data_IF_131781612040
#
_entry.id   IF_131781612040
#
_cell.length_a   1.000
_cell.length_b   1.000
_cell.length_c   1.000
_cell.angle_alpha   90.00
_cell.angle_beta   90.00
_cell.angle_gamma   90.00
#
_symmetry.space_group_name_H-M   'P 1'
#
loop_
_entity.id
_entity.type
_entity.pdbx_description
1 polymer ?
#
# COMPACT_ATOMS: atom_id res chain seq x y z
N UNK A 1 12.97 -33.43 -18.48
CA UNK A 1 12.43 -31.82 -17.88
C UNK A 1 11.33 -31.26 -18.88
N UNK A 2 11.43 -31.51 -20.04
CA UNK A 2 10.91 -30.78 -21.15
C UNK A 2 9.30 -31.35 -21.50
N UNK A 3 9.19 -32.30 -21.20
CA UNK A 3 7.84 -32.87 -21.14
C UNK A 3 6.87 -32.66 -20.18
N UNK A 4 7.56 -32.11 -18.90
CA UNK A 4 6.82 -31.76 -17.44
C UNK A 4 5.77 -30.41 -17.81
N UNK A 5 7.45 -29.70 -19.11
CA UNK A 5 7.03 -28.16 -19.15
C UNK A 5 5.89 -28.09 -20.32
N UNK A 6 5.72 -29.38 -20.86
CA UNK A 6 4.75 -29.20 -22.12
C UNK A 6 3.39 -29.52 -21.24
N UNK A 7 3.05 -30.40 -20.43
CA UNK A 7 2.12 -30.60 -20.29
C UNK A 7 1.36 -29.62 -19.14
N UNK A 8 2.18 -28.73 -18.00
CA UNK A 8 1.57 -27.85 -17.76
C UNK A 8 1.51 -26.62 -18.29
N UNK A 9 2.13 -26.51 -19.50
CA UNK A 9 1.35 -25.33 -20.50
C UNK A 9 0.14 -25.73 -21.21
N UNK A 10 0.17 -26.63 -21.23
CA UNK A 10 -1.15 -27.36 -22.05
C UNK A 10 -2.37 -27.26 -21.05
N UNK A 11 -2.32 -27.33 -20.06
CA UNK A 11 -2.97 -27.53 -18.50
C UNK A 11 -3.24 -25.85 -18.80
N UNK A 12 -2.48 -25.19 -18.20
CA UNK A 12 -2.89 -23.49 -18.64
C UNK A 12 -3.70 -23.37 -19.25
N UNK A 13 -3.11 -23.74 -21.05
CA UNK A 13 -4.01 -23.19 -21.39
C UNK A 13 -5.34 -23.81 -21.85
N UNK A 14 -5.77 -24.78 -21.29
CA UNK A 14 -7.12 -25.30 -21.68
C UNK A 14 -7.92 -24.40 -20.06
N UNK A 15 -7.10 -24.39 -19.33
CA UNK A 15 -7.62 -23.48 -18.22
C UNK A 15 -8.03 -22.17 -18.41
N UNK A 16 -7.37 -21.59 -19.38
CA UNK A 16 -7.22 -19.90 -19.61
C UNK A 16 -8.68 -20.10 -20.65
N UNK A 17 -8.44 -21.25 -21.81
CA UNK A 17 -9.50 -20.94 -22.49
C UNK A 17 -11.11 -21.30 -21.50
N UNK A 18 -10.82 -22.29 -20.57
CA UNK A 18 -11.92 -22.43 -19.86
C UNK A 18 -12.77 -21.51 -18.93
N UNK A 19 -11.94 -20.79 -18.92
CA UNK A 19 -11.70 -19.42 -18.03
C UNK A 19 -12.46 -18.31 -18.67
N UNK A 20 -12.30 -18.13 -20.07
CA UNK A 20 -13.27 -17.37 -21.04
C UNK A 20 -14.49 -17.56 -21.28
N UNK A 21 -15.13 -18.81 -21.01
CA UNK A 21 -16.61 -19.38 -21.26
C UNK A 21 -17.53 -18.61 -20.10
N UNK A 22 -16.94 -18.19 -18.42
CA UNK A 22 -17.78 -17.87 -17.95
C UNK A 22 -17.66 -16.22 -18.01
N UNK A 23 -16.66 -15.80 -18.64
CA UNK A 23 -16.03 -14.29 -18.79
C UNK A 23 -17.33 -13.97 -19.83
N UNK A 24 -17.07 -14.96 -21.04
CA UNK A 24 -18.07 -14.44 -21.92
C UNK A 24 -19.68 -14.08 -21.53
N UNK A 25 -20.48 -15.33 -21.31
CA UNK A 25 -21.32 -15.20 -20.37
C UNK A 25 -21.73 -14.13 -19.70
N UNK A 26 -20.91 -13.56 -18.77
CA UNK A 26 -20.85 -12.51 -17.85
C UNK A 26 -20.94 -10.81 -18.78
N UNK A 27 -20.20 -11.01 -19.87
CA UNK A 27 -19.89 -10.11 -20.38
C UNK A 27 -21.74 -10.00 -21.26
N UNK A 28 -21.88 -11.03 -21.85
CA UNK A 28 -23.30 -10.86 -22.53
C UNK A 28 -24.63 -10.40 -21.38
N UNK A 29 -24.04 -11.02 -20.45
CA UNK A 29 -25.21 -10.41 -19.36
C UNK A 29 -25.34 -9.01 -18.79
N UNK A 30 -23.78 -8.86 -18.75
CA UNK A 30 -23.78 -7.61 -18.59
C UNK A 30 -24.58 -6.33 -19.58
N UNK A 31 -24.24 -6.55 -20.99
CA UNK A 31 -25.17 -6.13 -22.09
C UNK A 31 -26.25 -6.33 -21.98
N UNK A 32 -26.93 -7.13 -21.89
CA UNK A 32 -28.30 -7.42 -21.91
C UNK A 32 -28.67 -7.00 -20.54
N UNK A 33 -28.36 -6.64 -19.34
CA UNK A 33 -28.25 -5.87 -18.28
C UNK A 33 -29.29 -4.24 -18.69
N UNK A 34 -30.19 -3.81 -17.47
CA UNK A 34 -30.60 -2.71 -17.56
C UNK A 34 -29.29 -1.61 -17.14
N UNK A 35 -29.72 -0.51 -17.29
CA UNK A 35 -28.63 0.69 -17.21
C UNK A 35 -28.14 0.90 -15.93
N UNK A 36 -28.96 0.42 -14.67
CA UNK A 36 -28.91 0.59 -12.91
C UNK A 36 -27.83 -0.66 -12.95
N UNK A 37 -28.34 -1.44 -13.34
CA UNK A 37 -27.18 -2.56 -13.61
C UNK A 37 -25.77 -2.46 -13.96
N UNK A 38 -25.76 -1.88 -15.16
CA UNK A 38 -24.36 -1.69 -15.47
C UNK A 38 -24.21 -0.55 -14.81
N UNK A 39 -24.45 0.17 -14.35
CA UNK A 39 -23.87 1.32 -13.40
C UNK A 39 -23.25 0.76 -12.29
N UNK A 40 -23.93 0.06 -11.91
CA UNK A 40 -23.72 -0.64 -9.97
C UNK A 40 -22.36 -1.38 -10.71
N UNK A 41 -21.95 -2.29 -11.33
CA UNK A 41 -21.23 -3.41 -11.81
C UNK A 41 -20.09 -2.13 -12.09
N UNK A 42 -20.11 -1.34 -13.00
CA UNK A 42 -19.17 -0.42 -13.62
C UNK A 42 -18.25 0.69 -12.08
N UNK A 43 -19.57 1.08 -11.08
CA UNK A 43 -19.09 1.51 -10.38
C UNK A 43 -18.48 0.35 -9.16
N UNK A 44 -18.91 -0.84 -8.92
CA UNK A 44 -18.31 -1.47 -8.03
C UNK A 44 -17.26 -2.19 -8.62
N UNK A 45 -17.28 -2.27 -9.46
CA UNK A 45 -15.37 -3.03 -10.27
C UNK A 45 -14.63 -1.84 -9.49
N UNK A 46 -14.87 -0.37 -10.61
CA UNK A 46 -14.04 0.80 -10.43
C UNK A 46 -13.41 1.02 -8.82
N UNK A 47 -14.63 1.10 -8.29
CA UNK A 47 -14.70 1.37 -6.57
C UNK A 47 -13.65 -0.01 -6.19
N UNK A 48 -13.67 -1.16 -6.47
CA UNK A 48 -12.47 -2.40 -6.15
C UNK A 48 -11.08 -1.74 -5.74
N UNK A 49 -10.86 -1.63 -7.58
CA UNK A 49 -9.63 -1.16 -7.62
C UNK A 49 -9.06 -0.10 -7.36
N UNK A 50 -9.81 1.05 -7.27
CA UNK A 50 -9.52 2.59 -7.15
C UNK A 50 -9.58 2.48 -5.37
N UNK A 51 -10.14 2.25 -4.22
CA UNK A 51 -10.46 2.07 -3.17
C UNK A 51 -8.94 1.94 -2.32
N UNK A 52 -8.26 0.99 -2.54
CA UNK A 52 -6.73 0.41 -2.16
C UNK A 52 -5.77 1.82 -2.52
N UNK A 53 -5.69 2.09 -3.32
CA UNK A 53 -4.79 3.39 -3.84
C UNK A 53 -5.53 4.77 -2.98
N UNK A 54 -6.83 4.83 -2.95
CA UNK A 54 -7.24 6.29 -2.77
C UNK A 54 -7.04 6.60 -0.89
N UNK A 55 -7.41 5.16 -0.08
CA UNK A 55 -6.82 4.93 1.16
C UNK A 55 -5.31 5.42 1.34
N UNK A 56 -4.76 4.60 0.48
CA UNK A 56 -3.01 4.67 0.32
C UNK A 56 -2.87 6.50 0.28
N UNK A 57 -3.54 7.61 -0.52
CA UNK A 57 -3.09 8.71 -1.35
C UNK A 57 -3.97 9.43 -0.06
N UNK A 58 -4.86 8.63 0.68
CA UNK A 58 -5.27 9.68 1.43
C UNK A 58 -4.55 9.79 3.15
N UNK A 59 -3.93 8.89 3.42
CA UNK A 59 -3.59 8.63 4.29
C UNK A 59 -2.13 9.30 4.36
N UNK A 60 -1.47 9.51 3.19
CA UNK A 60 -0.34 10.05 2.79
C UNK A 60 -0.10 11.54 2.92
N UNK A 61 -1.59 12.13 2.30
CA UNK A 61 -1.92 13.31 2.76
C UNK A 61 -2.18 13.83 4.00
N UNK A 62 -3.18 13.27 4.60
CA UNK A 62 -3.09 12.98 6.10
C UNK A 62 -1.91 13.48 6.93
N UNK A 63 -0.82 12.37 6.78
CA UNK A 63 0.99 12.44 7.13
C UNK A 63 1.15 13.50 7.36
N UNK A 64 1.14 14.16 5.70
CA UNK A 64 1.86 15.48 5.17
C UNK A 64 1.34 16.88 5.44
N UNK A 65 -0.25 16.69 5.47
CA UNK A 65 -0.98 17.92 6.14
C UNK A 65 -1.07 17.80 7.53
N UNK A 66 -0.66 16.99 8.29
CA UNK A 66 -0.47 16.95 9.62
C UNK A 66 0.67 17.35 10.00
N UNK A 67 1.89 17.19 9.39
CA UNK A 67 2.99 17.72 9.34
C UNK A 67 2.80 19.04 9.30
N UNK A 68 2.25 20.07 7.75
CA UNK A 68 2.33 21.15 7.40
C UNK A 68 1.81 21.67 8.90
N UNK A 69 0.51 21.48 9.19
CA UNK A 69 -0.44 22.12 10.20
C UNK A 69 0.71 22.11 11.67
N UNK A 70 1.10 20.97 11.72
CA UNK A 70 2.10 21.54 12.82
C UNK A 70 3.36 22.38 13.11
N UNK A 71 3.86 22.60 12.17
CA UNK A 71 5.01 23.38 11.63
C UNK A 71 4.39 24.68 11.10
N UNK A 72 2.86 24.98 10.84
CA UNK A 72 2.42 26.54 10.74
C UNK A 72 2.07 26.75 11.98
N UNK A 73 1.74 25.96 12.98
CA UNK A 73 0.96 26.43 14.47
C UNK A 73 1.73 26.42 15.08
N UNK A 74 2.59 25.76 15.77
CA UNK A 74 3.57 25.29 16.32
C UNK A 74 5.07 25.98 16.13
N UNK A 75 5.23 26.58 15.05
CA UNK A 75 7.06 26.37 14.16
C UNK A 75 7.71 25.90 15.21
N UNK A 76 7.99 24.53 15.40
CA UNK A 76 8.99 23.41 15.59
C UNK A 76 10.05 23.73 14.47
N UNK A 77 10.86 24.27 14.94
CA UNK A 77 12.25 24.27 14.09
C UNK A 77 12.60 22.69 13.94
N UNK A 78 12.72 22.18 13.18
CA UNK A 78 13.50 20.80 13.07
C UNK A 78 14.75 20.67 13.06
N UNK A 79 14.51 19.38 14.17
CA UNK A 79 15.69 19.12 14.98
C UNK A 79 16.93 18.07 14.46
N UNK A 80 17.82 18.54 13.72
CA UNK A 80 18.55 17.82 13.29
C UNK A 80 19.10 16.29 13.62
N UNK A 81 19.26 16.42 15.01
CA UNK A 81 19.28 15.33 16.20
C UNK A 81 18.27 14.28 16.22
N UNK A 82 17.34 14.24 16.14
CA UNK A 82 16.52 13.45 15.67
C UNK A 82 16.47 12.37 14.35
N UNK A 83 17.56 12.47 14.11
CA UNK A 83 17.74 11.54 12.96
C UNK A 83 18.46 10.46 13.43
N UNK A 84 19.26 10.81 14.90
CA UNK A 84 20.17 9.98 15.30
C UNK A 84 18.98 9.25 16.59
N UNK A 85 18.39 9.50 17.12
CA UNK A 85 17.32 9.39 17.77
C UNK A 85 16.07 8.61 17.09
N UNK A 86 15.55 7.50 18.29
CA UNK A 86 14.59 6.47 17.75
C UNK A 86 13.09 7.32 17.09
N UNK A 87 12.81 6.86 16.17
CA UNK A 87 11.47 7.95 15.82
C UNK A 87 10.29 7.01 15.95
N UNK A 88 9.09 7.12 15.96
CA UNK A 88 8.38 5.97 16.74
C UNK A 88 6.89 6.68 16.04
N UNK A 89 6.38 5.67 14.72
CA UNK A 89 5.01 5.18 14.25
C UNK A 89 3.51 5.12 15.19
N UNK A 90 3.27 4.97 14.68
CA UNK A 90 1.61 4.27 15.27
C UNK A 90 0.76 4.05 14.30
N UNK A 91 0.06 2.59 14.57
CA UNK A 91 -0.69 2.66 13.32
C UNK A 91 -1.38 1.03 13.77
N UNK A 92 -2.66 0.99 12.77
CA UNK A 92 -3.42 -0.64 13.20
C UNK A 92 -3.71 -0.86 12.04
N UNK A 93 -3.88 -2.13 11.89
CA UNK A 93 -4.40 -2.89 10.81
C UNK A 93 -5.54 -2.43 10.04
N UNK A 94 -6.05 -2.23 9.28
CA UNK A 94 -6.99 -2.00 8.30
C UNK A 94 -7.66 -3.35 7.93
N UNK A 95 -8.97 -3.37 7.66
CA UNK A 95 -10.06 -4.93 6.97
C UNK A 95 -8.83 -4.51 5.04
N UNK A 96 -8.50 -3.36 5.23
CA UNK A 96 -7.97 -3.41 3.48
C UNK A 96 -6.28 -3.95 3.69
N UNK A 97 -6.03 -4.16 4.51
CA UNK A 97 -4.40 -4.50 4.67
C UNK A 97 -4.43 -6.00 4.22
N UNK A 98 -5.60 -7.08 5.10
CA UNK A 98 -5.78 -7.73 4.92
C UNK A 98 -5.81 -9.14 3.28
N UNK A 99 -4.95 -9.96 4.17
CA UNK A 99 -4.70 -11.30 2.73
C UNK A 99 -6.26 -12.16 2.87
N UNK A 100 -6.05 -13.29 1.83
CA UNK A 100 -6.90 -14.47 1.57
C UNK A 100 -7.29 -15.13 3.24
N UNK A 101 -5.93 -15.01 3.71
CA UNK A 101 -5.52 -15.78 4.89
C UNK A 101 -6.10 -15.00 6.08
N UNK A 102 -6.77 -13.59 5.93
CA UNK A 102 -6.74 -12.70 7.06
C UNK A 102 -5.67 -12.21 7.96
N UNK A 103 -4.69 -12.60 7.32
CA UNK A 103 -3.00 -11.89 8.21
C UNK A 103 -3.01 -10.59 6.86
N UNK A 104 -2.17 -9.79 8.00
CA UNK A 104 -1.92 -8.68 6.98
C UNK A 104 -1.14 -9.07 5.83
N UNK A 105 -1.56 -8.51 4.60
CA UNK A 105 -0.33 -8.64 3.19
C UNK A 105 0.95 -8.61 4.07
N UNK A 106 1.96 -9.25 3.32
CA UNK A 106 3.56 -8.87 3.09
C UNK A 106 3.95 -7.27 2.51
N UNK A 107 3.16 -6.92 1.71
CA UNK A 107 3.28 -5.68 0.88
C UNK A 107 2.86 -4.26 1.50
N UNK A 108 1.81 -4.99 2.66
CA UNK A 108 1.36 -3.83 3.06
C UNK A 108 2.36 -3.39 4.70
N UNK A 109 3.22 -4.21 4.93
CA UNK A 109 4.11 -3.92 5.91
C UNK A 109 5.32 -2.86 5.00
N UNK A 110 5.74 -3.03 3.94
CA UNK A 110 6.53 -2.16 3.79
C UNK A 110 5.73 -0.88 3.66
N UNK A 111 4.69 -1.12 3.04
CA UNK A 111 3.74 0.60 2.85
C UNK A 111 3.76 1.27 4.01
N UNK A 112 3.18 0.56 5.40
CA UNK A 112 3.47 1.22 6.49
C UNK A 112 5.07 1.92 6.69
N UNK A 113 5.90 1.07 6.59
CA UNK A 113 7.40 1.40 6.96
C UNK A 113 7.59 2.90 5.96
N UNK A 114 6.76 3.15 4.83
CA UNK A 114 7.26 4.04 4.08
C UNK A 114 6.12 5.51 4.41
N UNK A 115 5.23 5.33 5.28
CA UNK A 115 4.23 6.35 6.27
C UNK A 115 5.18 6.41 7.15
N UNK A 116 5.86 5.61 8.12
CA UNK A 116 6.44 6.07 9.04
C UNK A 116 7.97 6.86 8.71
N UNK A 117 8.40 6.35 7.51
CA UNK A 117 9.79 6.69 7.13
C UNK A 117 9.48 8.33 6.79
N UNK A 118 8.24 8.85 5.65
CA UNK A 118 7.59 10.24 5.73
C UNK A 118 7.81 11.05 6.72
N UNK A 119 7.44 10.47 7.98
CA UNK A 119 7.12 10.82 9.29
C UNK A 119 8.22 11.77 9.90
N UNK A 120 9.04 10.65 9.17
CA UNK A 120 10.64 10.44 10.44
C UNK A 120 11.47 11.57 9.59
N UNK A 121 11.36 11.97 8.11
CA UNK A 121 12.00 12.71 7.20
C UNK A 121 11.40 14.36 7.47
N UNK A 122 10.01 14.22 7.79
CA UNK A 122 9.65 15.60 8.61
C UNK A 122 9.63 16.37 10.00
N UNK A 123 9.86 14.97 10.78
CA UNK A 123 10.19 15.84 12.15
C UNK A 123 12.00 15.66 12.21
N UNK A 124 12.65 15.29 11.47
CA UNK A 124 14.02 15.35 11.31
C UNK A 124 14.78 16.53 10.81
N UNK A 125 13.75 17.23 10.23
CA UNK A 125 14.45 18.39 9.06
C UNK A 125 14.75 17.61 7.66
N UNK A 126 14.96 16.07 7.65
CA UNK A 126 15.89 15.78 6.46
C UNK A 126 14.82 16.24 5.19
N UNK A 127 13.81 16.24 4.77
CA UNK A 127 12.93 16.65 3.70
C UNK A 127 13.30 18.39 3.33
N UNK A 128 13.44 19.06 4.22
CA UNK A 128 13.91 20.30 3.84
C UNK A 128 15.11 20.42 3.35
N UNK A 129 15.95 19.63 3.54
CA UNK A 129 17.31 19.92 3.22
C UNK A 129 17.59 19.35 1.88
N UNK A 130 16.53 17.92 1.69
CA UNK A 130 16.56 17.47 0.68
C UNK A 130 15.87 18.37 -0.46
N UNK A 131 14.73 19.60 -0.25
CA UNK A 131 14.25 20.14 -1.22
C UNK A 131 15.23 21.68 -1.14
N UNK A 132 16.25 21.98 -0.08
CA UNK A 132 16.59 22.73 -1.03
C UNK A 132 17.99 22.71 -1.61
N UNK A 133 18.47 20.83 -1.38
CA UNK A 133 19.67 21.02 -2.22
C UNK A 133 19.46 20.22 -3.63
N UNK A 134 17.76 20.17 -3.96
CA UNK A 134 17.08 19.35 -4.87
C UNK A 134 17.54 17.79 -4.95
N UNK A 135 18.01 16.96 -3.97
CA UNK A 135 17.95 15.58 -3.68
C UNK A 135 17.05 14.68 -3.71
N UNK A 136 16.89 13.77 -4.76
CA UNK A 136 15.57 12.69 -4.13
C UNK A 136 16.30 11.55 -3.56
N UNK A 137 15.45 11.38 -2.60
CA UNK A 137 15.71 9.87 -1.82
C UNK A 137 14.65 8.79 -2.62
N UNK A 138 15.26 7.33 -3.18
CA UNK A 138 15.41 6.17 -4.02
C UNK A 138 16.03 5.46 -2.63
N UNK A 139 15.03 4.08 -2.32
CA UNK A 139 15.43 3.12 -1.61
C UNK A 139 15.51 2.11 -2.85
N UNK A 140 17.39 2.44 -2.80
CA UNK A 140 18.05 0.99 -3.84
C UNK A 140 17.54 -0.62 -3.38
N UNK A 141 17.80 -0.73 -2.20
CA UNK A 141 17.62 -1.86 -1.62
C UNK A 141 16.76 -1.85 -0.13
N UNK A 142 15.98 -3.24 -0.05
CA UNK A 142 15.25 -3.28 1.26
C UNK A 142 15.04 -4.91 1.97
N UNK A 143 15.85 -5.28 2.92
CA UNK A 143 15.98 -6.26 3.35
C UNK A 143 14.82 -6.68 4.67
N UNK A 144 13.85 -7.57 4.02
CA UNK A 144 13.10 -7.89 5.40
C UNK A 144 12.65 -8.59 5.96
N UNK A 145 12.71 -9.31 7.13
CA UNK A 145 12.17 -10.25 8.06
C UNK A 145 10.84 -10.40 8.45
N UNK A 146 10.30 -11.24 8.17
CA UNK A 146 9.03 -11.61 9.09
C UNK A 146 8.86 -12.22 9.73
N UNK A 147 8.55 -12.46 11.11
CA UNK A 147 8.58 -13.41 12.35
C UNK A 147 6.87 -13.53 12.68
N UNK A 148 6.07 -12.52 12.94
CA UNK A 148 5.18 -12.91 13.07
C UNK A 148 4.21 -11.96 12.56
N UNK A 149 2.95 -12.76 12.21
CA UNK A 149 1.68 -12.11 11.66
C UNK A 149 1.12 -11.40 12.44
N UNK A 150 0.43 -10.32 12.06
CA UNK A 150 -0.60 -9.31 12.65
C UNK A 150 -1.85 -9.67 12.58
N UNK A 151 -2.87 -9.30 13.20
CA UNK A 151 -3.91 -9.56 13.21
C UNK A 151 -5.16 -8.44 12.64
N UNK A 152 -6.05 -9.16 12.61
CA UNK A 152 -7.54 -8.23 12.06
C UNK A 152 -7.63 -6.81 13.26
N UNK A 153 -7.68 -5.67 12.94
CA UNK A 153 -7.37 -4.87 13.82
C UNK A 153 -6.89 -4.16 14.91
N UNK A 154 -5.20 -4.91 15.03
CA UNK A 154 -4.36 -4.87 15.76
C UNK A 154 -3.51 -3.43 15.70
N UNK A 155 -2.88 -2.70 17.02
CA UNK A 155 -2.60 -1.56 16.74
C UNK A 155 -0.97 -2.24 16.97
N UNK A 156 0.18 -1.59 16.26
CA UNK A 156 1.34 -1.73 16.05
C UNK A 156 2.10 -0.39 16.07
N UNK A 157 3.23 -0.42 16.17
CA UNK A 157 4.41 0.43 16.36
C UNK A 157 5.56 0.18 15.40
N UNK A 158 6.01 0.97 14.50
CA UNK A 158 7.35 1.25 13.56
C UNK A 158 7.70 2.33 14.14
N UNK A 159 9.15 1.46 14.72
CA UNK A 159 10.19 1.76 14.91
C UNK A 159 11.60 2.11 14.32
N UNK A 160 11.60 3.43 14.05
CA UNK A 160 13.02 3.90 13.01
C UNK A 160 14.24 4.60 13.42
N UNK A 161 15.39 3.64 13.30
CA UNK A 161 16.61 4.20 13.41
C UNK A 161 17.56 4.17 12.77
N UNK A 162 18.26 5.25 12.21
CA UNK A 162 19.26 5.17 11.41
C UNK A 162 20.73 4.83 12.79
N UNK A 163 21.69 4.16 11.61
CA UNK A 163 22.85 3.92 12.25
C UNK A 163 24.03 4.55 11.55
#
# INVERSE_FOLDING_TARGET
MADNGMKMFNFFLVFLIACTLPMWYGVQSFMEAGIFTKLLWVFGVTGFFCVPLLLYLGRFAFIIIGKILKYRVFNPLPDPSQVLKEHVFSGFVSPTDLDHFLHMNNARYLRELDFARTAFYGDSGLILYLQSTGVRLIMSACVVRYRKSLQPFQRFRVTTKVK
#
